data_IF_282519414898
#
_entry.id   IF_282519414898
#
_cell.length_a   1.000
_cell.length_b   1.000
_cell.length_c   1.000
_cell.angle_alpha   90.00
_cell.angle_beta   90.00
_cell.angle_gamma   90.00
#
_symmetry.space_group_name_H-M   'P 1'
#
loop_
_entity.id
_entity.type
_entity.pdbx_description
1 polymer ?
#
# COMPACT_ATOMS: atom_id res chain seq x y z
N UNK A 1 -6.71 -26.23 6.84
CA UNK A 1 -5.65 -26.21 7.71
C UNK A 1 -4.55 -25.26 6.75
N UNK A 2 -3.92 -24.49 7.09
CA UNK A 2 -3.12 -23.60 6.52
C UNK A 2 -1.79 -24.18 5.62
N UNK A 3 -1.20 -24.28 4.64
CA UNK A 3 -0.36 -24.98 3.80
C UNK A 3 1.08 -24.37 4.88
N UNK A 4 1.45 -25.87 4.76
CA UNK A 4 2.74 -26.07 5.85
C UNK A 4 3.52 -24.98 4.81
N UNK A 5 4.49 -24.44 5.39
CA UNK A 5 5.46 -23.59 4.82
C UNK A 5 5.94 -24.27 3.92
N UNK A 6 6.46 -23.93 2.91
CA UNK A 6 7.36 -24.72 1.93
C UNK A 6 9.00 -23.98 1.96
N UNK A 7 9.32 -23.45 3.01
CA UNK A 7 10.81 -22.79 2.54
C UNK A 7 11.09 -22.25 4.02
N UNK A 8 12.22 -22.68 4.17
CA UNK A 8 13.07 -21.47 5.64
C UNK A 8 12.45 -20.34 5.68
N UNK A 9 12.10 -19.90 7.08
CA UNK A 9 11.66 -18.63 7.14
C UNK A 9 12.40 -17.81 7.75
N UNK A 10 12.64 -16.42 6.37
CA UNK A 10 13.47 -15.32 6.62
C UNK A 10 12.75 -14.44 7.04
N UNK A 11 13.65 -13.16 7.32
CA UNK A 11 13.33 -11.59 7.72
C UNK A 11 11.40 -11.51 6.75
N UNK A 12 10.57 -11.24 7.45
CA UNK A 12 9.49 -10.60 6.71
C UNK A 12 9.81 -9.36 6.29
N UNK A 13 9.24 -9.65 4.22
CA UNK A 13 9.59 -8.25 3.82
C UNK A 13 8.00 -7.56 3.83
N UNK A 14 8.72 -6.20 3.14
CA UNK A 14 7.57 -5.42 3.49
C UNK A 14 7.47 -4.74 1.83
N UNK A 15 6.30 -5.26 1.34
CA UNK A 15 5.44 -4.42 -0.33
C UNK A 15 4.93 -3.49 0.21
N UNK A 16 5.06 -2.30 -0.20
CA UNK A 16 4.68 -0.84 0.46
C UNK A 16 3.67 -0.68 -1.55
N UNK A 17 2.56 -0.72 -1.62
CA UNK A 17 1.90 -0.26 -2.75
C UNK A 17 1.47 1.63 -2.58
N UNK A 18 1.82 2.39 -3.28
CA UNK A 18 1.72 3.35 -3.43
C UNK A 18 0.73 4.12 -4.70
N UNK A 19 0.03 5.31 -5.31
CA UNK A 19 -0.47 5.48 -6.16
C UNK A 19 -0.30 7.07 -6.87
N UNK A 20 -0.39 6.83 -7.73
CA UNK A 20 0.21 7.77 -8.50
C UNK A 20 -0.94 8.69 -9.59
N UNK A 21 -0.50 9.90 -9.94
CA UNK A 21 -1.46 10.25 -10.92
C UNK A 21 -3.09 11.00 -10.48
N UNK A 22 -3.85 9.66 -10.35
CA UNK A 22 -5.11 10.06 -10.15
C UNK A 22 -5.19 9.01 -9.19
N UNK A 23 -6.71 9.18 -8.50
CA UNK A 23 -7.10 8.15 -6.94
C UNK A 23 -8.16 7.08 -8.08
N UNK A 24 -8.48 6.48 -7.62
CA UNK A 24 -9.49 5.35 -8.12
C UNK A 24 -9.13 4.31 -9.66
N UNK A 25 -7.75 4.33 -9.43
CA UNK A 25 -6.60 3.05 -10.47
C UNK A 25 -7.06 1.69 -10.13
N UNK A 26 -7.91 1.39 -8.94
CA UNK A 26 -7.73 -0.08 -8.06
C UNK A 26 -6.48 -0.71 -7.88
N UNK A 27 -5.60 0.33 -6.81
CA UNK A 27 -4.81 -0.09 -6.22
C UNK A 27 -5.16 -0.95 -5.54
N UNK A 28 -5.82 -0.95 -4.89
CA UNK A 28 -6.20 -2.10 -3.45
C UNK A 28 -6.48 -3.91 -4.06
N UNK A 29 -7.05 -3.21 -5.68
CA UNK A 29 -7.29 -5.04 -6.38
C UNK A 29 -5.73 -5.64 -6.98
N UNK A 30 -5.19 -4.72 -7.17
CA UNK A 30 -3.77 -5.11 -7.68
C UNK A 30 -2.84 -5.47 -6.92
N UNK A 31 -3.11 -4.75 -5.46
CA UNK A 31 -2.45 -5.73 -4.17
C UNK A 31 -3.03 -6.51 -4.05
N UNK A 32 -3.81 -6.99 -4.16
CA UNK A 32 -4.96 -7.91 -3.60
C UNK A 32 -4.60 -9.01 -4.46
N UNK A 33 -4.55 -8.63 -5.84
CA UNK A 33 -4.23 -9.92 -6.91
C UNK A 33 -2.60 -10.24 -6.59
N UNK A 34 -1.85 -9.53 -6.55
CA UNK A 34 -0.26 -9.49 -6.07
C UNK A 34 0.05 -10.87 -4.77
N UNK A 35 -1.00 -9.97 -3.95
CA UNK A 35 -1.56 -11.23 -2.40
C UNK A 35 -1.68 -12.24 -3.00
N UNK A 36 -2.62 -13.10 -3.36
CA UNK A 36 -3.12 -14.17 -4.54
C UNK A 36 -2.37 -14.83 -5.04
N UNK A 37 -1.43 -14.28 -5.64
CA UNK A 37 -0.23 -14.94 -6.71
C UNK A 37 0.87 -15.21 -5.67
N UNK A 38 1.59 -14.42 -4.60
CA UNK A 38 2.45 -14.82 -3.69
C UNK A 38 1.90 -15.76 -2.47
N UNK A 39 0.80 -16.14 -2.40
CA UNK A 39 0.01 -16.80 -1.76
C UNK A 39 -0.31 -18.34 -2.58
N UNK A 40 -0.71 -18.32 -3.41
CA UNK A 40 -0.38 -19.50 -4.58
C UNK A 40 0.93 -20.19 -4.53
N UNK A 41 1.65 -19.02 -4.58
CA UNK A 41 3.02 -19.29 -4.89
C UNK A 41 3.15 -20.15 -3.13
N UNK A 42 2.47 -20.37 -2.26
CA UNK A 42 3.50 -20.70 -0.94
C UNK A 42 3.91 -19.82 0.26
N UNK A 43 3.57 -18.76 0.04
CA UNK A 43 4.07 -17.65 1.09
C UNK A 43 2.83 -17.26 1.78
N UNK A 44 3.27 -17.00 3.02
CA UNK A 44 2.08 -15.94 4.11
C UNK A 44 2.61 -15.02 3.82
N UNK A 45 1.08 -14.28 2.80
CA UNK A 45 0.90 -12.82 2.65
C UNK A 45 0.02 -12.81 4.44
N UNK A 46 -0.12 -11.67 4.39
CA UNK A 46 -0.75 -10.50 4.83
C UNK A 46 -0.78 -8.92 4.58
N UNK A 47 -1.77 -8.47 4.54
CA UNK A 47 -2.02 -7.31 4.06
C UNK A 47 -2.51 -6.03 4.90
N UNK A 48 -2.31 -5.03 4.84
CA UNK A 48 -2.77 -3.77 5.18
C UNK A 48 -2.99 -2.15 4.41
N UNK A 49 -3.70 -1.72 4.62
CA UNK A 49 -4.25 -0.33 4.00
C UNK A 49 -4.17 0.76 5.15
N UNK A 50 -3.42 1.80 4.77
CA UNK A 50 -3.25 2.95 5.43
C UNK A 50 -4.04 3.91 4.86
N UNK A 51 -4.79 4.46 5.47
CA UNK A 51 -6.24 5.46 5.24
C UNK A 51 -5.70 7.14 5.53
N UNK A 52 -5.97 8.02 4.79
CA UNK A 52 -5.57 9.30 5.06
C UNK A 52 -6.46 10.24 5.13
N UNK A 53 -7.46 9.24 5.92
CA UNK A 53 -9.09 10.53 6.13
C UNK A 53 -8.90 10.36 7.42
N UNK A 54 -9.28 10.80 8.40
CA UNK A 54 -9.32 11.42 10.11
C UNK A 54 -10.61 11.07 10.72
N UNK A 55 -11.72 10.41 10.17
CA UNK A 55 -12.50 9.42 10.70
C UNK A 55 -11.78 8.34 11.44
N UNK A 56 -11.44 8.32 12.55
CA UNK A 56 -10.94 7.19 13.75
C UNK A 56 -11.24 5.56 12.75
N UNK A 57 -12.82 5.23 12.39
CA UNK A 57 -12.69 4.29 11.82
C UNK A 57 -14.14 5.30 10.88
N UNK A 58 -14.40 4.11 9.69
CA UNK A 58 -15.70 4.81 8.61
C UNK A 58 -17.11 4.32 9.45
N UNK A 59 -16.96 3.78 10.72
CA UNK A 59 -18.43 3.99 10.87
C UNK A 59 -19.38 5.14 10.81
N UNK A 60 -18.71 6.24 10.91
CA UNK A 60 -19.02 7.66 10.79
C UNK A 60 -19.50 8.16 9.39
N UNK A 61 -18.80 7.46 8.20
CA UNK A 61 -18.82 7.83 6.84
C UNK A 61 -20.21 6.91 6.53
N UNK A 62 -21.09 8.15 5.36
CA UNK A 62 -22.53 7.75 5.05
C UNK A 62 -21.89 6.67 3.53
N UNK A 63 -22.22 5.61 4.00
CA UNK A 63 -21.72 4.01 3.28
C UNK A 63 -22.52 4.21 1.54
N UNK A 64 -23.03 4.30 1.68
CA UNK A 64 -23.52 5.14 -0.23
C UNK A 64 -22.71 5.93 -0.83
N UNK A 65 -21.90 7.11 -0.46
CA UNK A 65 -20.91 7.96 -0.82
C UNK A 65 -19.95 7.48 -0.37
N UNK A 66 -19.19 6.48 0.16
CA UNK A 66 -18.24 5.61 0.39
C UNK A 66 -17.76 4.26 0.55
N UNK A 67 -19.14 3.54 0.26
CA UNK A 67 -19.06 2.25 0.45
C UNK A 67 -19.21 2.14 1.39
N UNK A 68 -19.08 0.18 1.58
CA UNK A 68 -19.49 -0.63 2.61
C UNK A 68 -18.67 -0.52 3.88
N UNK A 69 -18.46 -0.63 5.28
CA UNK A 69 -17.94 -1.05 6.31
C UNK A 69 -17.68 -2.47 6.33
N UNK A 70 -16.82 -2.72 6.54
CA UNK A 70 -15.90 -4.26 6.77
C UNK A 70 -15.68 -4.47 8.13
N UNK A 71 -16.21 -5.41 8.56
CA UNK A 71 -15.66 -5.86 10.18
C UNK A 71 -15.19 -6.76 9.85
N UNK A 72 -13.84 -6.90 10.50
CA UNK A 72 -13.45 -7.92 11.13
C UNK A 72 -13.79 -9.07 11.84
N UNK A 73 -13.31 -10.00 12.18
CA UNK A 73 -13.64 -11.21 13.44
C UNK A 73 -13.27 -10.53 14.80
N UNK A 74 -12.08 -9.59 15.10
CA UNK A 74 -11.70 -9.20 16.35
C UNK A 74 -12.70 -7.88 16.58
N UNK A 75 -13.95 -8.21 15.03
CA UNK A 75 -14.74 -6.65 15.81
C UNK A 75 -14.54 -5.21 15.74
N UNK A 76 -13.38 -5.21 14.55
CA UNK A 76 -12.88 -4.01 14.09
C UNK A 76 -13.66 -3.25 13.15
N UNK A 77 -14.30 -1.83 12.86
CA UNK A 77 -14.86 -1.48 11.28
C UNK A 77 -13.51 -0.46 10.96
N UNK A 78 -13.83 -1.28 10.02
CA UNK A 78 -12.15 -1.36 8.80
C UNK A 78 -12.99 -0.51 7.25
N UNK A 79 -11.76 -0.10 6.28
CA UNK A 79 -12.55 0.53 4.99
C UNK A 79 -12.99 -0.96 4.51
N UNK A 80 -13.54 -1.26 3.05
CA UNK A 80 -14.00 -2.15 2.34
C UNK A 80 -12.63 -2.39 1.59
N UNK A 81 -11.04 -1.90 1.65
CA UNK A 81 -10.40 -2.73 0.97
C UNK A 81 -9.56 -4.03 2.00
N UNK A 82 -10.11 -3.86 2.78
CA UNK A 82 -9.67 -5.02 3.97
C UNK A 82 -10.41 -6.42 3.53
N UNK A 83 -11.92 -6.32 3.37
CA UNK A 83 -12.61 -7.21 2.82
C UNK A 83 -12.15 -7.76 1.51
N UNK A 84 -11.61 -7.26 0.57
CA UNK A 84 -11.03 -7.14 -0.82
C UNK A 84 -9.88 -8.33 -0.50
N UNK A 85 -8.64 -7.57 0.44
CA UNK A 85 -7.31 -8.74 0.95
C UNK A 85 -8.32 -9.87 1.47
N UNK A 86 -8.82 -9.87 1.87
CA UNK A 86 -9.65 -10.98 2.95
C UNK A 86 -10.40 -12.66 1.48
N UNK A 87 -11.15 -11.92 0.99
CA UNK A 87 -11.64 -12.62 -0.21
C UNK A 87 -10.15 -12.91 -1.47
N UNK A 88 -8.89 -12.58 -1.31
CA UNK A 88 -7.84 -12.35 -2.62
C UNK A 88 -6.95 -13.43 -1.47
N UNK A 89 -6.64 -13.57 -0.36
CA UNK A 89 -6.02 -14.26 0.25
C UNK A 89 -6.71 -15.47 1.12
N UNK A 90 -7.81 -15.77 1.28
CA UNK A 90 -9.08 -16.95 1.57
C UNK A 90 -8.19 -16.99 3.21
N UNK A 91 -8.18 -15.67 4.05
CA UNK A 91 -7.71 -15.54 5.17
C UNK A 91 -8.24 -13.98 6.09
N UNK A 92 -8.64 -14.45 7.50
CA UNK A 92 -9.21 -13.31 8.37
C UNK A 92 -7.77 -12.74 8.58
N UNK A 93 -8.19 -11.45 8.69
CA UNK A 93 -7.36 -10.05 8.93
C UNK A 93 -8.09 -9.79 10.30
N UNK A 94 -6.88 -9.11 11.32
CA UNK A 94 -6.93 -8.33 12.10
C UNK A 94 -7.71 -6.74 11.98
N UNK A 95 -7.98 -6.25 13.04
CA UNK A 95 -8.57 -4.53 12.67
C UNK A 95 -7.21 -3.74 12.53
N UNK A 96 -5.65 -4.26 13.11
CA UNK A 96 -4.86 -3.71 12.44
C UNK A 96 -4.21 -3.43 11.20
N UNK A 97 -5.21 -4.13 10.14
CA UNK A 97 -4.86 -4.01 8.87
C UNK A 97 -5.53 -2.75 8.50
N UNK A 98 -6.01 -2.34 8.73
CA UNK A 98 -6.41 -0.96 8.45
C UNK A 98 -5.86 0.28 9.47
N UNK A 99 -5.10 0.98 9.45
CA UNK A 99 -5.04 2.62 10.01
C UNK A 99 -4.80 3.29 9.24
N UNK A 100 -6.32 4.73 10.26
CA UNK A 100 -6.30 6.09 9.53
C UNK A 100 -5.45 7.02 10.33
N UNK A 101 -5.40 8.55 9.30
CA UNK A 101 -4.68 9.04 10.27
C UNK A 101 -5.44 9.75 12.02
N UNK A 102 -6.44 9.65 11.94
CA UNK A 102 -7.58 9.77 12.62
C UNK A 102 -7.27 8.86 13.99
N UNK A 103 -6.78 7.43 13.49
CA UNK A 103 -6.38 6.52 14.68
C UNK A 103 -4.74 6.77 15.30
N UNK A 104 -3.84 7.51 14.23
CA UNK A 104 -2.82 7.67 14.42
C UNK A 104 -2.42 8.89 15.08
N UNK A 105 -3.08 10.01 14.96
CA UNK A 105 -3.13 11.73 15.58
C UNK A 105 -3.95 11.59 17.15
N UNK A 106 -4.90 10.89 16.79
CA UNK A 106 -5.80 10.46 18.38
C UNK A 106 -4.75 9.75 19.29
N UNK A 107 -3.89 9.00 19.04
CA UNK A 107 -3.38 8.20 19.68
C UNK A 107 -2.16 8.92 20.34
N UNK A 108 -1.53 9.74 19.04
CA UNK A 108 -0.40 10.24 19.72
C UNK A 108 -0.46 11.17 20.81
N UNK A 109 -1.71 12.23 20.02
CA UNK A 109 -2.27 13.96 21.04
C UNK A 109 -3.01 12.62 22.67
N UNK A 110 -3.02 11.67 22.51
CA UNK A 110 -3.62 11.08 23.59
C UNK A 110 -2.60 10.64 24.37
N UNK A 111 -1.21 10.40 24.05
CA UNK A 111 -0.04 9.82 24.96
C UNK A 111 0.38 11.52 25.14
N UNK A 112 0.61 12.19 24.49
CA UNK A 112 1.61 14.02 25.02
C UNK A 112 0.31 14.30 25.81
N UNK A 113 -0.75 14.12 26.02
CA UNK A 113 -1.76 14.60 27.40
C UNK A 113 -1.12 14.03 28.83
N UNK A 114 -0.73 12.03 28.40
CA UNK A 114 -0.93 11.81 29.62
C UNK A 114 1.12 11.99 29.78
N UNK A 115 1.70 12.85 29.48
CA UNK A 115 2.90 13.13 29.30
C UNK A 115 3.67 11.83 29.27
N UNK A 116 3.23 10.96 28.10
CA UNK A 116 4.33 9.59 28.08
C UNK A 116 5.19 10.34 27.36
N UNK A 117 5.55 11.70 26.25
CA UNK A 117 6.91 12.30 26.06
C UNK A 117 7.80 13.31 26.75
N UNK A 118 7.57 13.15 28.17
CA UNK A 118 8.24 13.41 28.54
C UNK A 118 8.86 15.18 28.60
N UNK A 119 7.70 16.21 28.30
CA UNK A 119 8.27 17.50 28.20
C UNK A 119 8.82 17.48 26.60
N UNK A 120 8.97 16.61 25.67
CA UNK A 120 9.53 17.15 24.36
C UNK A 120 8.31 17.50 23.35
N UNK A 121 8.49 18.19 22.73
CA UNK A 121 7.94 18.76 21.79
C UNK A 121 7.11 17.88 20.58
N UNK A 122 5.84 17.41 20.62
CA UNK A 122 5.79 15.94 19.59
C UNK A 122 5.20 16.93 17.93
N UNK A 123 5.65 16.44 17.23
CA UNK A 123 6.05 16.68 16.13
C UNK A 123 6.27 15.47 14.75
N UNK A 124 5.09 15.77 14.19
CA UNK A 124 4.66 15.48 12.82
C UNK A 124 6.15 13.98 12.32
N UNK A 125 7.30 14.55 12.62
CA UNK A 125 8.57 13.78 12.71
C UNK A 125 9.32 13.96 13.60
N UNK A 126 9.39 13.04 15.12
CA UNK A 126 9.06 11.86 14.39
C UNK A 126 7.67 11.06 14.78
N UNK A 127 7.22 11.50 15.90
CA UNK A 127 6.08 11.04 16.58
C UNK A 127 5.20 10.69 15.86
N UNK A 128 4.66 11.19 14.61
CA UNK A 128 3.18 10.66 13.91
C UNK A 128 3.97 9.20 12.79
N UNK A 129 4.92 10.14 12.19
CA UNK A 129 5.67 8.41 11.55
C UNK A 129 5.86 7.63 12.02
N UNK A 130 6.45 7.59 13.62
CA UNK A 130 6.70 6.32 14.34
C UNK A 130 5.62 5.72 15.00
N UNK A 131 4.51 6.41 15.04
CA UNK A 131 3.49 5.19 15.34
C UNK A 131 3.09 5.17 14.22
N UNK A 132 2.64 5.58 12.72
CA UNK A 132 2.62 4.62 11.61
C UNK A 132 3.66 3.93 11.51
N UNK A 133 4.60 3.99 11.75
CA UNK A 133 6.06 2.82 11.32
C UNK A 133 5.61 1.55 12.16
N UNK A 134 5.34 2.05 13.69
CA UNK A 134 5.10 1.20 14.18
C UNK A 134 3.95 0.33 14.33
N UNK A 135 3.06 0.79 13.66
CA UNK A 135 1.69 -0.08 12.85
C UNK A 135 1.75 -0.72 12.08
N UNK A 136 2.98 -0.16 11.02
CA UNK A 136 3.33 -1.24 9.69
C UNK A 136 4.39 -2.41 10.36
N UNK A 137 5.02 -2.39 11.42
CA UNK A 137 6.03 -3.27 11.43
C UNK A 137 5.12 -4.16 12.76
N UNK A 138 4.27 -3.74 13.25
CA UNK A 138 3.62 -4.41 13.42
C UNK A 138 2.65 -5.84 12.94
N UNK A 139 2.28 -5.67 11.72
CA UNK A 139 2.17 -6.73 10.75
C UNK A 139 3.08 -7.53 10.43
N UNK A 140 4.38 -7.63 11.03
CA UNK A 140 5.35 -8.68 10.84
C UNK A 140 5.23 -9.70 11.78
N UNK A 141 4.79 -9.05 13.59
CA UNK A 141 5.22 -10.29 14.15
C UNK A 141 4.24 -11.11 14.16
N UNK A 142 3.73 -12.43 15.00
CA UNK A 142 3.86 -13.43 14.51
C UNK A 142 1.81 -13.46 14.92
N UNK A 143 1.34 -14.22 13.98
CA UNK A 143 -0.78 -14.17 14.67
C UNK A 143 -0.95 -15.07 15.90
N UNK A 144 -1.80 -15.35 15.98
CA UNK A 144 -2.29 -16.21 17.23
C UNK A 144 -1.99 -17.09 17.26
N UNK A 145 -1.46 -18.06 16.15
CA UNK A 145 -1.28 -19.08 15.85
C UNK A 145 0.43 -19.21 15.88
N UNK A 146 1.21 -18.62 16.72
CA UNK A 146 2.30 -18.29 16.04
C UNK A 146 3.00 -18.54 15.26
N UNK A 147 2.41 -17.82 13.55
CA UNK A 147 2.55 -17.86 12.43
C UNK A 147 3.13 -16.45 12.09
N UNK A 148 4.39 -16.07 11.74
CA UNK A 148 5.00 -15.11 11.18
C UNK A 148 4.45 -15.00 9.45
N UNK A 149 4.64 -13.75 9.04
CA UNK A 149 4.41 -14.01 7.55
C UNK A 149 5.71 -13.40 7.09
N UNK A 150 5.60 -14.34 5.68
CA UNK A 150 6.45 -14.21 5.05
C UNK A 150 6.96 -12.53 4.19
N UNK A 151 5.25 -12.07 3.98
CA UNK A 151 4.85 -10.93 2.88
C UNK A 151 4.51 -10.01 3.85
N UNK A 152 4.56 -8.85 4.15
CA UNK A 152 3.37 -7.82 4.45
C UNK A 152 3.03 -6.69 3.38
N UNK A 153 2.11 -6.83 2.48
CA UNK A 153 2.22 -5.74 1.68
C UNK A 153 0.93 -4.47 2.60
N UNK A 154 1.85 -3.41 2.27
CA UNK A 154 1.15 -2.27 2.93
C UNK A 154 0.66 -1.02 1.67
N UNK A 155 -0.89 -1.41 1.30
CA UNK A 155 -1.25 -0.57 0.82
C UNK A 155 -1.67 1.42 1.30
N UNK A 156 -0.50 1.94 0.57
CA UNK A 156 -0.62 3.88 1.19
C UNK A 156 -1.97 4.28 0.35
N UNK A 157 -3.15 4.94 1.23
CA UNK A 157 -4.08 5.49 0.64
C UNK A 157 -3.97 6.93 0.03
N UNK A 158 -4.45 7.41 -0.85
CA UNK A 158 -4.00 9.01 -1.46
C UNK A 158 -3.24 8.74 -2.84
N UNK A 159 -2.83 9.83 -3.07
CA UNK A 159 -2.34 9.66 -4.50
C UNK A 159 -0.86 10.57 -3.70
N UNK A 160 0.34 10.19 -4.55
CA UNK A 160 1.60 11.01 -3.99
C UNK A 160 1.41 12.09 -4.58
N UNK A 161 2.07 13.16 -4.53
CA UNK A 161 1.97 14.21 -4.48
C UNK A 161 1.20 15.09 -3.34
N UNK A 162 -0.36 14.11 -2.73
CA UNK A 162 -1.13 15.14 -2.04
C UNK A 162 -0.61 15.50 -0.82
N UNK A 163 -1.32 16.02 0.25
CA UNK A 163 -0.20 16.75 1.31
C UNK A 163 -0.99 15.75 2.55
N UNK A 164 -2.45 15.01 2.53
CA UNK A 164 -2.32 14.07 3.19
C UNK A 164 -1.73 12.21 3.46
N UNK A 165 -0.94 12.02 2.08
CA UNK A 165 -0.38 10.88 2.43
C UNK A 165 1.08 10.87 2.89
N UNK A 166 1.74 12.59 2.80
CA UNK A 166 2.94 12.61 3.22
C UNK A 166 3.25 11.39 4.50
N UNK A 167 2.39 11.51 5.87
CA UNK A 167 3.00 11.30 6.67
C UNK A 167 3.35 9.45 6.53
N UNK A 168 2.67 8.97 5.76
CA UNK A 168 2.49 7.41 5.81
C UNK A 168 3.71 7.19 4.59
N UNK A 169 4.06 7.73 3.61
CA UNK A 169 4.89 7.85 2.67
C UNK A 169 6.41 8.30 3.16
N UNK A 170 6.17 8.89 4.18
CA UNK A 170 7.20 9.32 5.38
C UNK A 170 7.93 8.02 5.92
N UNK A 171 6.68 7.30 6.37
CA UNK A 171 7.11 6.53 7.30
C UNK A 171 7.15 5.53 6.92
N UNK A 172 6.97 5.02 5.41
CA UNK A 172 7.42 4.11 4.58
C UNK A 172 8.46 3.89 4.05
N UNK A 173 9.20 5.27 3.99
CA UNK A 173 10.83 5.34 3.64
C UNK A 173 11.40 5.06 5.06
N UNK A 174 11.24 5.36 6.27
CA UNK A 174 11.99 5.28 7.77
C UNK A 174 11.79 3.94 7.09
N UNK A 175 10.87 2.78 7.34
CA UNK A 175 10.90 1.36 7.33
C UNK A 175 11.94 0.67 6.03
N UNK A 176 12.38 1.25 5.26
CA UNK A 176 12.77 0.66 4.30
C UNK A 176 14.38 1.09 5.15
N UNK A 177 14.41 2.20 5.35
CA UNK A 177 15.67 2.55 5.96
C UNK A 177 16.05 1.93 7.34
N UNK A 178 15.00 1.04 8.33
CA UNK A 178 15.09 0.36 8.99
C UNK A 178 15.14 -0.91 8.67
N UNK A 179 14.55 -1.56 7.78
CA UNK A 179 14.64 -3.25 7.81
C UNK A 179 15.57 -3.66 6.15
N UNK A 180 16.12 -2.18 5.44
CA UNK A 180 16.98 -2.77 4.55
C UNK A 180 16.45 -2.53 3.16
N UNK A 181 16.90 -2.55 1.91
CA UNK A 181 16.86 -2.25 0.75
C UNK A 181 16.38 -3.80 0.30
N UNK A 182 16.80 -5.08 1.01
CA UNK A 182 16.93 -6.18 0.62
C UNK A 182 15.20 -6.58 1.05
N UNK A 183 14.46 -6.67 2.40
CA UNK A 183 13.49 -6.41 2.71
C UNK A 183 12.17 -5.71 2.99
N UNK A 184 12.08 -4.54 1.76
CA UNK A 184 11.44 -3.74 1.71
C UNK A 184 11.52 -3.38 -0.04
N UNK A 185 10.12 -3.82 -0.69
CA UNK A 185 9.81 -3.64 -2.21
C UNK A 185 8.96 -2.17 -2.58
N UNK A 186 9.10 -1.21 -2.99
CA UNK A 186 8.26 -0.36 -3.67
C UNK A 186 7.09 -0.66 -5.23
N UNK A 187 6.00 -0.79 -4.82
CA UNK A 187 5.35 -1.00 -6.40
C UNK A 187 4.58 0.33 -6.46
N UNK A 188 4.76 1.04 -7.30
CA UNK A 188 3.99 2.31 -7.72
C UNK A 188 3.13 2.05 -8.69
N UNK A 189 1.95 2.20 -8.86
CA UNK A 189 0.67 2.09 -9.45
C UNK A 189 0.30 3.58 -10.38
N UNK A 190 0.16 3.50 -11.51
CA UNK A 190 0.22 4.87 -12.54
C UNK A 190 -0.65 4.87 -13.52
N UNK A 191 -1.27 5.63 -14.07
CA UNK A 191 -1.87 5.98 -15.38
C UNK A 191 -1.37 6.02 -16.47
N UNK A 192 -1.63 5.45 -17.43
CA UNK A 192 -1.02 5.24 -18.51
C UNK A 192 -2.63 6.04 -19.90
N UNK A 193 -2.93 7.35 -20.15
CA UNK A 193 -4.34 7.16 -20.67
C UNK A 193 -3.71 7.53 -22.48
N UNK A 194 -5.10 7.45 -22.46
CA UNK A 194 -5.27 7.45 -24.12
C UNK A 194 -5.92 9.05 -24.59
N UNK A 195 -5.16 9.40 -25.65
CA UNK A 195 -5.43 10.81 -26.31
C UNK A 195 -5.93 10.02 -27.73
N UNK A 196 -7.63 9.98 -27.64
CA UNK A 196 -8.39 9.63 -28.81
C UNK A 196 -8.23 10.66 -29.65
N UNK A 197 -7.75 12.17 -29.62
CA UNK A 197 -7.83 12.48 -31.29
C UNK A 197 -6.34 12.33 -31.66
N UNK A 198 -5.75 11.97 -31.00
CA UNK A 198 -4.19 11.74 -31.73
C UNK A 198 -4.12 10.17 -32.02
N UNK A 199 -5.04 9.22 -31.21
CA UNK A 199 -4.51 7.93 -31.18
C UNK A 199 -3.55 6.88 -30.46
N UNK A 200 -3.24 7.69 -29.27
CA UNK A 200 -1.78 7.90 -28.78
C UNK A 200 -1.76 7.74 -27.08
N UNK A 201 -1.16 6.41 -26.37
CA UNK A 201 -1.07 6.68 -25.25
C UNK A 201 0.00 7.61 -24.74
N UNK A 202 0.24 7.83 -23.46
CA UNK A 202 0.89 8.90 -22.76
C UNK A 202 1.73 8.81 -21.43
N UNK A 203 3.01 8.34 -21.96
CA UNK A 203 3.57 8.14 -20.75
C UNK A 203 4.16 9.30 -19.51
N UNK A 204 4.26 10.14 -19.75
CA UNK A 204 4.40 11.67 -19.32
C UNK A 204 3.94 11.51 -18.27
N UNK A 205 2.91 11.30 -17.73
CA UNK A 205 2.07 11.10 -16.21
C UNK A 205 2.87 10.32 -15.45
N UNK A 206 2.98 8.73 -15.59
CA UNK A 206 3.89 8.11 -15.12
C UNK A 206 5.47 8.72 -14.82
N UNK A 207 6.07 9.29 -15.89
CA UNK A 207 6.96 9.84 -15.62
C UNK A 207 7.50 10.94 -14.43
N UNK A 208 6.31 11.90 -14.62
CA UNK A 208 5.75 12.70 -13.81
C UNK A 208 5.89 12.33 -12.02
N UNK A 209 4.75 11.86 -11.98
CA UNK A 209 4.37 10.79 -11.07
C UNK A 209 5.51 9.81 -9.74
N UNK A 210 6.85 8.94 -10.87
CA UNK A 210 7.75 8.64 -10.70
C UNK A 210 8.89 9.70 -9.80
N UNK A 211 8.57 10.59 -10.45
CA UNK A 211 9.24 11.60 -10.29
C UNK A 211 8.95 12.51 -9.01
N UNK A 212 7.85 12.27 -8.53
CA UNK A 212 7.29 12.91 -7.72
C UNK A 212 7.67 12.28 -6.27
N UNK A 213 7.25 10.90 -6.87
CA UNK A 213 7.71 9.69 -5.54
C UNK A 213 9.37 9.89 -5.44
N UNK A 214 10.04 9.83 -6.38
CA UNK A 214 11.19 9.93 -5.99
C UNK A 214 11.85 11.43 -5.03
N UNK A 215 11.31 12.94 -5.38
CA UNK A 215 11.22 13.47 -4.99
C UNK A 215 11.35 13.66 -3.41
N UNK A 216 10.22 12.15 -2.41
CA UNK A 216 9.94 12.09 -1.45
C UNK A 216 10.73 11.38 -0.48
N UNK A 217 12.29 10.62 -1.50
CA UNK A 217 12.79 9.76 -1.42
C UNK A 217 12.77 8.56 -1.33
N UNK A 218 11.22 8.08 -2.00
CA UNK A 218 11.24 6.78 -2.26
C UNK A 218 11.62 6.60 -3.74
N UNK A 219 12.29 5.35 -4.13
CA UNK A 219 12.16 4.74 -5.88
C UNK A 219 11.77 3.64 -5.41
N UNK A 220 10.77 3.75 -6.81
CA UNK A 220 10.55 2.46 -7.11
C UNK A 220 11.07 1.29 -7.67
N UNK A 221 10.43 0.17 -6.93
CA UNK A 221 11.69 -1.16 -7.52
C UNK A 221 10.38 -1.61 -8.27
N UNK A 222 9.27 -1.55 -8.93
CA UNK A 222 8.31 -1.69 -9.81
C UNK A 222 7.44 -0.61 -10.39
N UNK A 223 6.59 -0.62 -11.76
CA UNK A 223 5.40 0.26 -12.07
C UNK A 223 4.17 -1.10 -12.61
N UNK A 224 3.04 -0.59 -11.85
CA UNK A 224 1.63 -0.89 -12.46
C UNK A 224 1.46 0.01 -13.57
N UNK A 225 1.33 -0.41 -14.60
CA UNK A 225 0.79 0.90 -15.94
C UNK A 225 -0.99 0.71 -16.04
N UNK A 226 -1.82 1.11 -15.59
CA UNK A 226 -2.88 1.13 -15.60
C UNK A 226 -3.03 2.19 -16.85
N UNK A 227 -4.39 1.28 -17.60
CA UNK A 227 -4.88 1.55 -18.64
C UNK A 227 -5.85 0.89 -19.67
N UNK A 228 -6.68 1.68 -20.33
CA UNK A 228 -7.78 1.11 -21.28
C UNK A 228 -7.44 -0.11 -22.53
N UNK A 229 -5.78 -0.28 -22.48
CA UNK A 229 -5.60 -1.15 -23.51
C UNK A 229 -4.08 -1.81 -23.07
N UNK A 230 -3.28 -2.43 -23.82
CA UNK A 230 -2.26 -3.17 -23.37
C UNK A 230 -1.30 -1.60 -23.66
N UNK A 231 -0.06 -1.76 -22.93
CA UNK A 231 1.35 -0.82 -23.53
C UNK A 231 2.31 -1.48 -24.03
N UNK A 232 2.21 -1.05 -25.35
CA UNK A 232 3.15 -1.54 -26.40
C UNK A 232 4.88 -1.23 -25.48
N UNK A 233 5.55 -2.54 -25.89
CA UNK A 233 6.80 -3.02 -25.31
C UNK A 233 8.07 -1.09 -25.35
N UNK A 234 7.47 -0.52 -26.38
CA UNK A 234 8.22 0.38 -27.06
C UNK A 234 8.49 1.78 -25.93
N UNK A 235 6.53 1.77 -25.13
CA UNK A 235 6.68 2.76 -24.41
C UNK A 235 6.97 2.29 -23.04
N UNK A 236 6.82 1.08 -22.97
CA UNK A 236 7.55 0.06 -21.44
C UNK A 236 9.08 0.27 -21.79
N UNK A 237 9.96 0.45 -22.86
CA UNK A 237 11.17 0.39 -22.47
C UNK A 237 11.20 2.26 -22.71
N UNK A 238 10.56 2.90 -22.88
CA UNK A 238 10.90 4.18 -22.67
C UNK A 238 10.20 4.65 -21.31
N UNK A 239 9.12 3.84 -20.27
CA UNK A 239 8.72 4.20 -18.87
C UNK A 239 10.18 3.54 -18.16
N UNK A 240 10.52 2.59 -18.83
CA UNK A 240 11.59 1.71 -17.64
C UNK A 240 12.86 2.68 -17.68
N UNK A 241 13.60 2.97 -19.42
CA UNK A 241 14.76 4.79 -18.85
C UNK A 241 14.59 5.98 -18.32
N UNK A 242 13.12 5.97 -18.01
CA UNK A 242 12.61 7.77 -17.89
C UNK A 242 12.52 7.73 -16.33
N UNK A 243 11.96 6.40 -15.78
CA UNK A 243 11.37 6.09 -14.71
C UNK A 243 13.03 5.48 -13.85
N UNK A 244 13.59 5.40 -14.42
CA UNK A 244 15.24 3.88 -14.49
C UNK A 244 14.39 3.07 -12.83
N UNK A 245 13.54 1.79 -13.86
CA UNK A 245 12.95 0.96 -13.32
C UNK A 245 13.13 -0.13 -14.25
N UNK A 246 13.59 -1.31 -13.25
CA UNK A 246 14.53 -2.40 -14.15
C UNK A 246 12.95 -3.18 -15.13
N UNK A 247 13.09 -3.13 -16.13
CA UNK A 247 12.53 -3.31 -17.63
C UNK A 247 11.45 -4.61 -17.47
N UNK A 248 11.66 -5.62 -16.81
CA UNK A 248 11.34 -6.49 -15.85
C UNK A 248 10.04 -6.27 -14.51
N UNK A 249 10.52 -5.04 -14.28
CA UNK A 249 9.13 -3.96 -13.28
C UNK A 249 8.22 -3.61 -13.81
N UNK A 250 8.36 -3.29 -15.01
CA UNK A 250 7.52 -2.50 -15.93
C UNK A 250 6.41 -2.81 -16.64
N UNK A 251 5.61 -3.12 -15.71
CA UNK A 251 4.18 -4.19 -16.18
C UNK A 251 2.79 -3.52 -16.37
N UNK A 252 2.40 -3.87 -18.21
CA UNK A 252 1.25 -3.21 -18.91
C UNK A 252 0.34 -4.45 -18.03
N UNK A 253 -0.99 -3.11 -17.33
CA UNK A 253 -2.04 -3.74 -16.12
C UNK A 253 -3.45 -3.22 -16.96
N UNK A 254 -3.70 -3.27 -18.24
CA UNK A 254 -5.42 -3.01 -18.82
C UNK A 254 -5.99 -4.03 -17.99
N UNK A 255 -7.26 -2.83 -18.65
CA UNK A 255 -8.41 -3.16 -17.42
C UNK A 255 -9.17 -4.40 -17.77
N UNK A 256 -9.44 -5.13 -16.84
CA UNK A 256 -9.95 -6.22 -16.88
C UNK A 256 -11.49 -6.61 -16.97
N UNK A 257 -11.91 -7.51 -17.52
CA UNK A 257 -13.24 -8.01 -17.23
C UNK A 257 -13.57 -8.47 -16.21
N UNK A 258 -13.12 -8.78 -15.24
CA UNK A 258 -12.94 -9.27 -14.05
C UNK A 258 -11.80 -9.17 -13.26
N UNK A 259 -12.71 -8.78 -11.88
CA UNK A 259 -11.67 -8.73 -10.46
C UNK A 259 -10.66 -9.89 -10.31
N UNK A 260 -11.30 -10.85 -11.02
CA UNK A 260 -10.37 -11.93 -10.99
C UNK A 260 -9.73 -12.87 -12.18
N UNK A 261 -9.59 -11.95 -12.92
CA UNK A 261 -8.42 -12.28 -14.40
C UNK A 261 -7.46 -11.01 -14.51
#
# INVERSE_FOLDING_TARGET
>A
MPPLRKHPQTATKHLFVSGGVVSSLGKGLTASSLGQLLTARGLQVTMQKLDPYLNVDPGTMNPFQHGEVFVTEDGAETDLDVGHYERFLDRNLSGSANVTTGQVYSRVIARERRGEYLGDTVQVIPHITDEIKSRILAMAEPDAQGIRPDVVITEIGGTVGDIESQPFLEAARQVRHEVGRENCFFLHVSLIPYLAPSGELKTKPTQHSVAALRSIGITPDALILRSDRDVPEPLKNKIALMCDVDIDGVISTPDAPSIYD
#
